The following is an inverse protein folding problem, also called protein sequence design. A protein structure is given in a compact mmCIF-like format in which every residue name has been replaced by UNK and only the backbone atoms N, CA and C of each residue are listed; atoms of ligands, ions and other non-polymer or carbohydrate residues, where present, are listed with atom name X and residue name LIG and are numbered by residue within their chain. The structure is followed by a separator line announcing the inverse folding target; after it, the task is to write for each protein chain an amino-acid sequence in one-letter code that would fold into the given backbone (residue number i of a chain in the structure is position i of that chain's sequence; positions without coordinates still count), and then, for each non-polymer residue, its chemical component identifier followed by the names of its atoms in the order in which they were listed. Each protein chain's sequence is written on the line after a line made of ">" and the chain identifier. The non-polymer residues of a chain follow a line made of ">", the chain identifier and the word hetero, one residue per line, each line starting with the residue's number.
data_IF_037380590510
#
_entry.id   IF_037380590510
#
_cell.length_a   1.000
_cell.length_b   1.000
_cell.length_c   1.000
_cell.angle_alpha   90.00
_cell.angle_beta   90.00
_cell.angle_gamma   90.00
#
_symmetry.space_group_name_H-M   'P 1'
#
loop_
_entity.id
_entity.type
_entity.pdbx_description
1 polymer ?
#
# COMPACT_ATOMS: atom_id res chain seq x y z
N UNK A 1 -10.70 19.43 39.46
CA UNK A 1 -11.88 19.50 38.62
C UNK A 1 -12.53 19.81 37.82
N UNK A 2 -12.38 21.27 38.35
CA UNK A 2 -13.14 22.94 37.45
C UNK A 2 -11.69 22.88 36.14
N UNK A 3 -10.73 22.75 36.01
CA UNK A 3 -9.36 22.84 35.26
C UNK A 3 -9.90 21.77 33.94
N UNK A 4 -10.28 20.73 34.43
CA UNK A 4 -10.26 19.52 33.82
C UNK A 4 -11.56 19.58 32.95
N UNK A 5 -12.75 20.08 33.15
CA UNK A 5 -13.37 20.30 32.47
C UNK A 5 -13.65 21.23 31.39
N UNK A 6 -12.49 22.83 31.73
CA UNK A 6 -12.32 23.09 30.83
C UNK A 6 -11.43 22.98 30.00
N UNK A 7 -10.78 22.42 30.06
CA UNK A 7 -9.54 21.40 28.92
C UNK A 7 -10.83 20.33 28.07
N UNK A 8 -11.88 19.77 28.67
CA UNK A 8 -12.35 18.92 27.56
C UNK A 8 -13.65 19.97 27.25
N UNK A 9 -13.95 20.73 27.34
CA UNK A 9 -15.13 21.98 26.81
C UNK A 9 -14.22 22.26 25.35
N UNK A 10 -12.88 22.50 25.60
CA UNK A 10 -12.12 23.57 24.33
C UNK A 10 -11.74 22.41 23.24
N UNK A 11 -11.19 21.41 23.97
CA UNK A 11 -11.07 20.26 23.30
C UNK A 11 -12.29 19.70 22.26
N UNK A 12 -13.48 19.57 22.85
CA UNK A 12 -14.20 19.31 22.04
C UNK A 12 -14.88 20.21 21.03
N UNK A 13 -14.75 21.78 21.64
CA UNK A 13 -15.54 22.76 20.40
C UNK A 13 -14.54 22.62 19.45
N UNK A 14 -13.00 22.48 20.03
CA UNK A 14 -11.92 22.37 18.55
C UNK A 14 -12.37 21.46 17.55
N UNK A 15 -12.52 20.16 18.05
CA UNK A 15 -13.08 18.91 17.45
C UNK A 15 -14.10 19.08 16.43
N UNK A 16 -15.02 20.07 16.85
CA UNK A 16 -16.57 20.36 15.91
C UNK A 16 -16.17 21.20 14.76
N UNK A 17 -14.98 21.95 15.54
CA UNK A 17 -14.59 23.14 14.25
C UNK A 17 -14.01 22.37 12.92
N UNK A 18 -13.01 21.46 13.71
CA UNK A 18 -11.82 20.36 12.45
C UNK A 18 -12.63 19.84 11.50
N UNK A 19 -14.30 19.51 12.18
CA UNK A 19 -14.57 18.09 11.34
C UNK A 19 -15.51 18.78 10.69
N UNK A 20 -16.04 20.61 10.25
CA UNK A 20 -16.85 21.62 9.48
C UNK A 20 -16.17 21.83 8.91
N UNK A 21 -14.66 22.04 8.58
CA UNK A 21 -13.62 22.72 7.82
C UNK A 21 -13.63 21.54 7.07
N UNK A 22 -13.30 20.24 7.15
CA UNK A 22 -13.24 18.99 6.61
C UNK A 22 -14.28 18.54 5.82
N UNK A 23 -15.57 19.20 5.95
CA UNK A 23 -16.58 18.65 5.23
C UNK A 23 -16.70 19.73 4.12
N UNK A 24 -16.66 21.11 4.79
CA UNK A 24 -16.66 22.08 3.52
C UNK A 24 -15.72 22.32 2.05
N UNK A 25 -14.60 21.54 2.89
CA UNK A 25 -13.69 20.97 1.49
C UNK A 25 -13.32 19.96 0.97
N UNK A 26 -14.68 19.23 1.10
CA UNK A 26 -14.85 17.91 0.58
C UNK A 26 -15.55 18.39 -1.10
N UNK A 27 -14.53 18.35 -2.29
CA UNK A 27 -15.11 18.26 -3.43
C UNK A 27 -15.71 16.86 -3.77
N UNK A 28 -16.78 16.57 -3.61
CA UNK A 28 -17.24 14.94 -4.37
C UNK A 28 -16.91 14.73 -5.72
N UNK A 29 -15.91 14.69 -5.92
CA UNK A 29 -15.78 14.71 -7.52
C UNK A 29 -16.86 13.42 -8.50
N UNK A 30 -17.07 14.12 -9.21
CA UNK A 30 -18.62 13.58 -9.78
C UNK A 30 -18.43 12.44 -10.36
N UNK A 31 -18.66 11.25 -10.02
CA UNK A 31 -18.33 9.95 -10.16
C UNK A 31 -19.32 10.02 -12.29
N UNK A 32 -18.63 10.40 -12.91
CA UNK A 32 -18.87 10.35 -14.31
C UNK A 32 -18.91 8.90 -14.93
N UNK A 33 -19.98 8.57 -14.59
CA UNK A 33 -20.65 6.96 -15.73
C UNK A 33 -19.96 7.33 -17.17
N UNK A 34 -19.00 6.55 -17.41
CA UNK A 34 -18.56 6.59 -18.79
C UNK A 34 -19.37 5.63 -19.40
N UNK A 35 -20.13 6.47 -20.66
CA UNK A 35 -21.11 5.35 -21.46
C UNK A 35 -19.85 4.61 -22.06
N UNK A 36 -20.47 2.88 -21.79
CA UNK A 36 -19.66 1.88 -22.72
C UNK A 36 -20.32 1.90 -24.00
N UNK A 37 -19.65 3.33 -25.08
CA UNK A 37 -20.09 2.94 -26.67
C UNK A 37 -18.98 2.34 -27.64
N UNK A 38 -18.63 1.47 -27.98
CA UNK A 38 -18.24 0.90 -29.41
C UNK A 38 -16.81 -0.22 -28.93
N UNK A 39 -17.77 -1.26 -29.28
CA UNK A 39 -17.18 -2.54 -29.86
C UNK A 39 -16.97 -1.95 -31.47
N UNK A 40 -15.34 -2.25 -32.12
CA UNK A 40 -15.55 -3.00 -33.01
C UNK A 40 -14.13 -3.80 -33.58
N UNK A 41 -14.61 -5.53 -33.35
CA UNK A 41 -13.99 -6.61 -34.12
C UNK A 41 -12.54 -6.78 -33.38
N UNK A 42 -12.30 -8.36 -33.75
CA UNK A 42 -11.35 -9.63 -33.77
C UNK A 42 -10.22 -9.41 -34.50
N UNK A 43 -9.13 -9.04 -34.89
CA UNK A 43 -8.02 -9.47 -35.83
C UNK A 43 -7.34 -10.54 -35.47
N UNK A 44 -7.24 -11.68 -36.06
CA UNK A 44 -6.69 -13.15 -35.83
C UNK A 44 -5.35 -12.97 -36.37
N UNK A 45 -4.69 -14.07 -35.78
CA UNK A 45 -3.47 -14.65 -36.68
C UNK A 45 -2.15 -14.26 -35.85
N UNK A 46 -1.47 -14.98 -35.33
CA UNK A 46 -0.52 -16.08 -35.40
C UNK A 46 0.15 -16.48 -34.74
N UNK A 47 0.66 -17.96 -34.52
CA UNK A 47 1.15 -18.24 -33.40
C UNK A 47 2.93 -18.27 -33.63
N UNK A 48 3.92 -17.55 -32.65
CA UNK A 48 5.46 -17.85 -33.20
C UNK A 48 5.55 -18.10 -31.61
N UNK A 49 6.04 -19.58 -30.81
CA UNK A 49 7.03 -19.80 -29.93
C UNK A 49 8.23 -19.64 -30.76
N UNK A 50 9.16 -19.83 -30.33
CA UNK A 50 10.76 -20.31 -29.83
C UNK A 50 10.95 -20.10 -28.60
N UNK A 51 10.96 -21.48 -27.83
CA UNK A 51 11.44 -21.63 -26.94
C UNK A 51 12.49 -22.74 -27.44
N UNK A 52 13.75 -23.25 -26.71
CA UNK A 52 14.09 -22.66 -25.25
C UNK A 52 16.16 -22.34 -26.31
N UNK A 53 16.79 -21.61 -24.76
CA UNK A 53 17.97 -22.18 -24.24
C UNK A 53 18.67 -21.61 -22.96
N UNK A 54 19.15 -21.89 -22.00
CA UNK A 54 19.29 -22.18 -21.02
C UNK A 54 21.26 -21.04 -20.59
N UNK A 55 20.81 -19.88 -19.89
CA UNK A 55 22.14 -19.53 -19.24
C UNK A 55 21.66 -19.49 -17.40
N UNK A 56 22.40 -20.51 -17.15
CA UNK A 56 22.52 -20.06 -15.26
C UNK A 56 23.54 -19.05 -14.76
N UNK A 57 22.96 -18.55 -14.08
CA UNK A 57 23.67 -17.71 -13.10
C UNK A 57 23.95 -16.83 -12.77
N UNK A 58 22.60 -16.01 -12.95
CA UNK A 58 21.88 -14.74 -12.08
C UNK A 58 21.07 -14.77 -11.14
N UNK A 59 20.57 -14.70 -9.89
CA UNK A 59 19.31 -14.83 -8.85
C UNK A 59 18.57 -14.29 -9.79
N UNK A 60 17.58 -14.65 -10.49
CA UNK A 60 16.54 -14.33 -10.70
C UNK A 60 15.61 -13.95 -9.74
N UNK A 61 15.37 -12.60 -9.67
CA UNK A 61 14.47 -12.18 -8.55
C UNK A 61 13.20 -12.74 -8.79
N UNK A 62 12.52 -13.79 -7.66
CA UNK A 62 12.14 -14.81 -7.57
C UNK A 62 10.76 -13.77 -7.39
N UNK A 63 10.04 -13.54 -8.46
CA UNK A 63 8.64 -12.84 -8.66
C UNK A 63 7.85 -13.21 -7.80
N UNK A 64 8.00 -13.50 -6.79
CA UNK A 64 6.98 -13.85 -5.81
C UNK A 64 6.56 -12.45 -4.88
N UNK A 65 4.97 -12.05 -5.99
CA UNK A 65 4.44 -11.56 -5.52
C UNK A 65 4.40 -10.74 -4.07
N UNK A 66 4.43 -9.41 -3.70
CA UNK A 66 4.72 -9.56 -2.19
C UNK A 66 3.55 -9.44 -1.89
N UNK A 67 3.13 -10.19 -0.44
CA UNK A 67 1.70 -10.95 0.37
C UNK A 67 1.09 -9.32 0.33
N UNK A 68 2.04 -8.63 1.00
CA UNK A 68 1.16 -7.20 0.78
C UNK A 68 1.35 -6.32 -0.21
N UNK A 69 0.36 -5.35 0.21
CA UNK A 69 -0.15 -3.83 -0.85
C UNK A 69 0.18 -3.31 0.23
N UNK A 70 0.19 -3.16 1.45
CA UNK A 70 0.55 -1.85 2.17
C UNK A 70 1.71 -1.86 2.85
N UNK A 71 2.65 -1.19 2.80
CA UNK A 71 4.06 -0.97 3.73
C UNK A 71 3.26 -0.15 5.57
N UNK A 72 3.64 -1.93 6.15
CA UNK A 72 3.31 -1.36 7.30
C UNK A 72 4.15 -0.46 8.67
N UNK A 73 5.62 0.09 7.53
CA UNK A 73 5.61 0.82 8.27
C UNK A 73 5.52 2.41 7.89
N UNK A 74 5.39 2.61 6.76
CA UNK A 74 5.15 4.27 6.23
C UNK A 74 3.70 4.65 5.62
N UNK A 75 2.59 3.15 5.92
CA UNK A 75 1.29 3.36 5.25
C UNK A 75 1.31 3.69 3.31
N UNK A 76 2.49 3.54 2.81
CA UNK A 76 1.93 4.48 1.46
C UNK A 76 2.36 2.58 0.64
N UNK A 77 2.01 2.93 -0.60
CA UNK A 77 1.65 1.20 -1.57
C UNK A 77 3.21 0.87 -1.56
N UNK A 78 2.99 -0.70 -1.93
CA UNK A 78 3.88 -1.55 -1.78
C UNK A 78 4.65 -1.29 -3.69
N UNK A 79 6.12 -0.93 -3.60
CA UNK A 79 6.76 -0.50 -4.59
C UNK A 79 6.90 -1.85 -5.43
N UNK A 80 6.56 -2.27 -6.35
CA UNK A 80 7.17 -3.82 -7.12
C UNK A 80 8.56 -3.49 -7.61
N UNK A 81 9.06 -2.26 -7.60
CA UNK A 81 10.32 -1.62 -7.90
C UNK A 81 11.44 -1.41 -6.92
N UNK A 82 11.12 -1.50 -5.77
CA UNK A 82 11.39 -1.68 -4.58
C UNK A 82 12.33 -3.29 -3.86
N UNK A 83 13.00 -3.28 -3.93
CA UNK A 83 13.64 -4.61 -3.14
C UNK A 83 12.94 -4.98 -2.00
N UNK A 84 12.07 -6.12 -1.73
CA UNK A 84 11.46 -6.95 -1.29
C UNK A 84 12.02 -7.84 0.01
N UNK A 85 11.96 -8.59 1.28
CA UNK A 85 12.51 -9.07 1.67
C UNK A 85 11.40 -10.61 2.19
N UNK A 86 12.12 -11.53 2.81
CA UNK A 86 11.48 -12.76 3.01
C UNK A 86 11.08 -12.50 4.78
N UNK A 87 9.83 -12.80 4.95
CA UNK A 87 9.56 -13.21 6.39
C UNK A 87 8.47 -14.28 6.91
N UNK A 88 9.05 -15.00 7.57
CA UNK A 88 8.24 -16.36 7.95
C UNK A 88 7.48 -17.57 6.05
N UNK A 89 9.11 -16.95 5.44
CA UNK A 89 8.49 -17.65 4.41
C UNK A 89 7.51 -17.06 3.18
N UNK A 90 7.33 -15.93 3.70
CA UNK A 90 6.68 -14.79 2.61
C UNK A 90 6.92 -13.37 2.20
N UNK A 91 7.06 -13.38 1.08
CA UNK A 91 8.13 -12.05 0.44
C UNK A 91 7.20 -10.99 0.99
N UNK A 92 7.81 -9.98 1.78
CA UNK A 92 6.97 -9.00 1.91
C UNK A 92 7.87 -7.42 0.94
N UNK A 93 6.94 -6.61 0.80
CA UNK A 93 7.35 -5.86 -0.10
C UNK A 93 7.47 -4.25 0.83
N UNK A 94 7.95 -3.10 0.81
CA UNK A 94 8.40 -1.85 1.10
C UNK A 94 7.55 -0.89 0.49
N UNK A 95 6.86 -0.01 0.90
CA UNK A 95 6.73 1.62 0.08
C UNK A 95 7.52 2.39 -0.32
N UNK A 96 8.72 2.42 0.41
CA UNK A 96 10.11 2.81 0.91
C UNK A 96 11.40 2.41 1.03
N UNK A 97 12.26 3.20 0.30
CA UNK A 97 13.93 3.19 0.47
C UNK A 97 14.04 2.93 2.36
N UNK A 98 13.43 3.61 2.68
CA UNK A 98 14.09 3.53 4.51
C UNK A 98 13.43 2.99 5.37
N UNK A 99 12.07 2.03 4.89
CA UNK A 99 11.06 1.06 5.68
C UNK A 99 12.27 -0.80 5.94
N UNK A 100 13.10 -1.16 4.39
CA UNK A 100 13.76 -1.45 4.52
C UNK A 100 14.71 -2.13 6.32
N UNK A 101 15.37 -1.21 6.30
CA UNK A 101 16.51 -1.16 7.00
C UNK A 101 15.51 -0.85 9.08
N UNK A 102 14.23 -0.19 9.43
CA UNK A 102 13.33 -0.10 10.21
C UNK A 102 13.09 -1.41 10.06
N UNK A 103 12.81 -2.24 9.38
CA UNK A 103 12.05 -3.87 9.54
C UNK A 103 12.83 -4.58 9.72
N UNK A 104 14.56 -4.49 9.42
CA UNK A 104 15.21 -5.34 10.16
C UNK A 104 15.93 -5.00 11.17
N UNK A 105 15.84 -3.65 11.96
CA UNK A 105 15.65 -3.79 13.22
C UNK A 105 15.04 -4.26 13.98
N UNK A 106 13.61 -4.38 14.06
CA UNK A 106 12.52 -5.07 14.63
C UNK A 106 11.65 -5.81 13.86
N UNK A 107 12.17 -6.80 13.49
CA UNK A 107 11.55 -7.85 12.55
C UNK A 107 9.83 -8.14 12.94
N UNK A 108 9.97 -8.50 14.39
CA UNK A 108 9.15 -9.49 14.81
C UNK A 108 7.83 -8.33 15.12
N UNK A 109 7.92 -7.24 15.23
CA UNK A 109 7.04 -6.05 15.54
C UNK A 109 6.52 -5.88 14.89
N UNK A 110 7.54 -5.83 13.43
CA UNK A 110 6.73 -5.33 11.94
C UNK A 110 5.98 -5.85 10.89
N UNK A 111 6.54 -7.89 10.51
CA UNK A 111 6.71 -8.65 10.03
C UNK A 111 5.40 -9.07 10.48
N UNK A 112 4.30 -9.56 11.65
CA UNK A 112 3.22 -9.52 11.36
C UNK A 112 2.18 -8.58 10.87
N UNK A 113 2.77 -7.55 10.93
CA UNK A 113 1.93 -6.37 10.16
C UNK A 113 2.17 -6.41 8.50
N UNK A 114 2.72 -6.62 8.40
CA UNK A 114 3.28 -6.99 6.62
C UNK A 114 2.67 -7.69 6.07
N UNK A 115 2.40 -8.62 7.13
CA UNK A 115 1.68 -10.11 6.89
C UNK A 115 0.04 -10.31 6.88
N UNK A 116 -0.68 -9.17 7.61
CA UNK A 116 -1.82 -8.50 7.62
C UNK A 116 -2.32 -7.42 6.76
N UNK A 117 -1.21 -6.87 6.50
CA UNK A 117 -1.22 -5.50 5.77
C UNK A 117 -1.64 -4.35 6.26
N UNK A 118 -1.48 -4.49 7.52
CA UNK A 118 -2.02 -3.09 8.65
C UNK A 118 -0.71 -2.00 8.91
N UNK A 119 -1.14 -1.07 9.12
CA UNK A 119 -0.13 -0.25 9.17
C UNK A 119 0.35 -0.48 11.04
N UNK A 120 1.49 0.40 11.19
CA UNK A 120 1.51 0.46 12.89
C UNK A 120 1.27 1.78 13.10
N UNK A 121 0.20 1.25 14.29
CA UNK A 121 -0.55 2.60 14.95
C UNK A 121 0.54 3.04 15.95
N UNK A 122 0.79 3.87 16.05
CA UNK A 122 1.78 4.91 16.73
C UNK A 122 1.03 5.24 18.30
#
# INVERSE_FOLDING_TARGET
>A
MKSIFLFLATFALGAVAALAVRTARHDPAPVSSFPVSGLPTPVSAAPVSPAPSPVSGLPIPVSKSPVNTVCAICGMDVDPKLPTAEYQGKTIGFGCRMCPPKFKAEPDKFGPLYLRNEVVKR
#
